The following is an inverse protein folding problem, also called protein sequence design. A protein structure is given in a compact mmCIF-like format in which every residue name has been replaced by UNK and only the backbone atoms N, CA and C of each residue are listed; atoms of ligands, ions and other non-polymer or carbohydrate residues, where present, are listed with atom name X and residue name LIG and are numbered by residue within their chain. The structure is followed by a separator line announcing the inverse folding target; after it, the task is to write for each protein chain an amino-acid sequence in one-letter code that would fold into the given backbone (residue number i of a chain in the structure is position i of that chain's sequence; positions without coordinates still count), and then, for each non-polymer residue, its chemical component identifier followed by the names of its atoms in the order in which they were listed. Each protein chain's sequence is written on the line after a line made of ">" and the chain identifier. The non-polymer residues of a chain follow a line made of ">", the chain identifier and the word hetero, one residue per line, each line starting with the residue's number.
data_IF_628329510443
#
_entry.id   IF_628329510443
#
_cell.length_a   1.000
_cell.length_b   1.000
_cell.length_c   1.000
_cell.angle_alpha   90.00
_cell.angle_beta   90.00
_cell.angle_gamma   90.00
#
_symmetry.space_group_name_H-M   'P 1'
#
loop_
_entity.id
_entity.type
_entity.pdbx_description
1 polymer ?
#
# COMPACT_ATOMS: atom_id res chain seq x y z
N UNK A 1 2.46 15.95 -14.39
CA UNK A 1 3.08 14.66 -14.23
C UNK A 1 4.74 15.45 -14.40
N UNK A 2 5.81 14.86 -13.63
CA UNK A 2 6.80 15.48 -13.98
C UNK A 2 7.15 14.79 -15.58
N UNK A 3 7.31 15.44 -16.58
CA UNK A 3 8.61 14.64 -17.88
C UNK A 3 9.72 14.03 -17.25
N UNK A 4 10.61 13.07 -17.74
CA UNK A 4 11.36 12.40 -17.50
C UNK A 4 12.16 12.95 -18.77
N UNK A 5 11.41 13.75 -19.99
CA UNK A 5 12.29 13.99 -21.10
C UNK A 5 12.89 15.43 -20.50
N UNK A 6 12.55 16.63 -19.85
CA UNK A 6 12.93 18.05 -19.58
C UNK A 6 14.37 17.56 -18.73
N UNK A 7 14.71 16.29 -18.08
CA UNK A 7 15.92 16.00 -17.50
C UNK A 7 16.91 15.47 -18.38
N UNK A 8 16.19 14.07 -19.56
CA UNK A 8 16.99 13.61 -20.71
C UNK A 8 17.60 15.15 -21.67
N UNK A 9 16.96 16.16 -21.74
CA UNK A 9 16.85 17.01 -23.09
C UNK A 9 18.22 18.53 -22.08
N UNK A 10 18.34 18.04 -20.96
CA UNK A 10 19.10 19.42 -20.03
C UNK A 10 20.81 19.58 -20.77
N UNK A 11 20.87 18.58 -21.32
CA UNK A 11 22.56 18.67 -21.67
C UNK A 11 22.30 19.48 -23.32
N UNK A 12 21.16 19.13 -24.42
CA UNK A 12 20.85 19.84 -24.90
C UNK A 12 20.61 21.22 -24.83
N UNK A 13 19.73 21.79 -23.72
CA UNK A 13 19.02 23.14 -23.30
C UNK A 13 19.91 23.57 -23.02
N UNK A 14 21.23 23.19 -22.31
CA UNK A 14 22.10 23.70 -21.22
C UNK A 14 23.36 23.49 -21.47
N UNK A 15 24.33 23.47 -23.16
CA UNK A 15 25.37 22.95 -23.87
C UNK A 15 27.02 23.02 -22.39
N UNK A 16 26.83 24.47 -22.19
CA UNK A 16 27.76 24.26 -21.23
C UNK A 16 27.74 23.99 -19.54
N UNK A 17 26.91 23.05 -19.44
CA UNK A 17 26.59 22.34 -18.38
C UNK A 17 27.50 21.51 -17.85
N UNK A 18 27.82 21.04 -16.44
CA UNK A 18 28.74 20.14 -16.24
C UNK A 18 28.10 19.47 -15.87
N UNK A 19 28.19 17.51 -16.11
CA UNK A 19 27.40 16.49 -15.51
C UNK A 19 28.10 15.56 -14.80
N UNK A 20 27.78 15.69 -13.62
CA UNK A 20 28.40 14.82 -12.37
C UNK A 20 27.60 13.69 -12.27
N UNK A 21 27.59 12.59 -12.30
CA UNK A 21 27.30 10.87 -11.73
C UNK A 21 27.61 10.36 -10.84
N UNK A 22 26.31 10.42 -10.04
CA UNK A 22 26.60 9.75 -8.40
C UNK A 22 26.09 8.23 -8.65
N UNK A 23 26.80 7.45 -8.50
CA UNK A 23 26.86 5.76 -9.16
C UNK A 23 26.45 5.29 -8.48
N UNK A 24 27.01 5.68 -6.47
CA UNK A 24 27.16 4.76 -5.14
C UNK A 24 25.90 4.98 -5.12
N UNK A 25 25.09 3.61 -4.68
CA UNK A 25 24.05 4.13 -3.58
C UNK A 25 24.42 3.49 -2.02
N UNK A 26 24.61 4.42 -1.50
CA UNK A 26 25.26 4.03 0.18
C UNK A 26 23.57 3.76 1.23
N UNK A 27 22.57 3.53 0.65
CA UNK A 27 21.59 3.23 1.57
C UNK A 27 21.04 1.73 1.60
N UNK A 28 21.07 1.03 0.51
CA UNK A 28 20.80 -0.26 0.24
C UNK A 28 21.69 -1.27 0.41
N UNK A 29 21.25 -2.84 0.67
CA UNK A 29 21.73 -3.96 0.51
C UNK A 29 22.27 -3.93 -0.57
N UNK A 30 23.31 -4.59 -0.84
CA UNK A 30 23.79 -4.95 -2.60
C UNK A 30 23.00 -5.75 -3.16
N UNK A 31 22.30 -6.65 -2.79
CA UNK A 31 21.46 -7.99 -3.30
C UNK A 31 19.93 -6.70 -4.16
N UNK A 32 19.46 -5.62 -3.42
CA UNK A 32 18.40 -4.78 -3.55
C UNK A 32 19.19 -4.21 -4.65
N UNK A 33 19.67 -3.32 -4.51
CA UNK A 33 20.47 -2.66 -5.41
C UNK A 33 20.66 -3.41 -6.74
N UNK A 34 21.34 -4.63 -6.78
CA UNK A 34 21.45 -5.51 -7.55
C UNK A 34 20.14 -5.80 -8.24
N UNK A 35 19.09 -6.26 -7.84
CA UNK A 35 17.56 -6.50 -8.71
C UNK A 35 16.99 -5.32 -8.83
N UNK A 36 16.97 -4.45 -8.42
CA UNK A 36 16.52 -3.01 -8.60
C UNK A 36 16.89 -2.02 -9.97
N UNK A 37 18.39 -2.52 -9.79
CA UNK A 37 19.10 -1.99 -10.92
C UNK A 37 19.02 -2.58 -12.28
N UNK A 38 18.72 -4.21 -12.21
CA UNK A 38 18.25 -5.08 -13.22
C UNK A 38 16.57 -4.85 -13.94
N UNK A 39 15.99 -4.33 -12.88
CA UNK A 39 14.51 -3.92 -13.27
C UNK A 39 14.37 -2.69 -14.11
N UNK A 40 14.97 -1.57 -12.97
CA UNK A 40 15.05 -0.18 -13.99
C UNK A 40 15.91 -0.36 -15.18
N UNK A 41 16.66 -1.19 -15.86
CA UNK A 41 17.82 -0.74 -16.53
C UNK A 41 16.84 -1.70 -18.46
N UNK A 42 15.59 -1.96 -17.59
CA UNK A 42 14.67 -2.18 -18.70
C UNK A 42 13.71 -0.75 -19.12
N UNK A 43 14.08 -0.22 -18.90
CA UNK A 43 13.22 1.17 -18.98
C UNK A 43 14.38 1.90 -20.27
N UNK A 44 13.76 2.25 -21.58
CA UNK A 44 14.23 2.59 -22.67
C UNK A 44 14.80 4.55 -22.33
N UNK A 45 13.57 4.83 -22.20
CA UNK A 45 13.89 6.59 -21.70
C UNK A 45 14.50 6.75 -20.24
N UNK A 46 16.16 6.59 -20.82
CA UNK A 46 16.95 6.82 -19.23
C UNK A 46 18.33 7.14 -19.70
N UNK A 47 18.93 7.87 -18.60
CA UNK A 47 20.39 7.68 -18.54
C UNK A 47 20.78 6.78 -17.92
N UNK A 48 22.01 6.01 -19.27
CA UNK A 48 22.45 4.91 -18.90
C UNK A 48 23.24 5.30 -17.72
N UNK A 49 22.84 5.05 -16.45
CA UNK A 49 23.78 5.51 -14.97
C UNK A 49 24.06 3.95 -14.30
N UNK A 50 25.10 3.34 -13.97
CA UNK A 50 25.31 2.73 -13.25
C UNK A 50 24.99 3.15 -11.59
N UNK A 51 24.32 2.08 -11.41
CA UNK A 51 24.05 2.44 -10.29
C UNK A 51 25.05 0.98 -9.42
N UNK A 52 25.05 0.78 -8.23
CA UNK A 52 26.31 0.01 -7.62
C UNK A 52 26.24 0.00 -5.98
N UNK A 53 26.55 -0.81 -5.34
CA UNK A 53 26.69 -0.96 -3.80
C UNK A 53 28.26 -0.18 -3.49
N UNK A 54 28.63 -0.11 -2.16
CA UNK A 54 30.14 1.11 -2.32
C UNK A 54 30.14 -0.77 -2.06
N UNK A 55 31.44 -0.37 -2.70
CA UNK A 55 33.00 -1.62 -2.81
C UNK A 55 32.90 -2.71 -1.34
N UNK A 56 33.22 -4.10 -1.24
CA UNK A 56 32.93 -4.77 0.12
C UNK A 56 31.77 -4.30 0.53
N UNK A 57 30.87 -3.85 0.16
CA UNK A 57 29.40 -4.17 0.67
C UNK A 57 29.11 -6.04 0.44
N UNK A 58 28.66 -6.23 1.99
CA UNK A 58 28.26 -7.55 1.78
C UNK A 58 27.05 -7.95 1.18
N UNK A 59 27.40 -9.25 0.15
CA UNK A 59 26.09 -10.08 -0.52
C UNK A 59 25.09 -10.91 0.48
N UNK A 60 24.74 -10.19 1.68
CA UNK A 60 23.49 -10.71 1.91
C UNK A 60 22.06 -11.29 1.33
N UNK A 61 22.32 -13.07 1.08
CA UNK A 61 21.29 -13.21 0.21
C UNK A 61 20.09 -12.91 0.96
N UNK A 62 19.66 -12.67 2.31
CA UNK A 62 18.53 -12.34 2.75
C UNK A 62 17.94 -11.49 3.11
N UNK A 63 18.46 -10.19 2.40
CA UNK A 63 18.27 -8.80 2.53
C UNK A 63 16.82 -8.69 1.61
N UNK A 64 15.92 -9.69 0.56
CA UNK A 64 15.47 -9.54 -0.60
C UNK A 64 14.23 -11.10 0.39
N UNK A 65 13.22 -10.81 0.30
CA UNK A 65 12.31 -12.25 1.03
C UNK A 65 11.32 -11.83 0.11
N UNK A 66 10.39 -13.34 -0.26
CA UNK A 66 9.01 -13.20 -0.81
C UNK A 66 8.53 -13.78 0.02
N UNK A 67 7.08 -13.17 0.16
CA UNK A 67 5.45 -13.88 1.44
C UNK A 67 4.42 -13.89 -0.03
N UNK A 68 3.59 -15.09 0.58
CA UNK A 68 3.20 -15.36 -0.36
C UNK A 68 1.82 -14.61 0.17
N UNK A 69 0.57 -14.48 -0.54
CA UNK A 69 -0.48 -13.49 -0.09
C UNK A 69 -1.73 -14.67 -0.30
N UNK A 70 -1.39 -15.59 -0.78
CA UNK A 70 -2.17 -16.92 -1.06
C UNK A 70 -3.15 -17.26 -0.08
N UNK A 71 -2.45 -17.17 1.28
CA UNK A 71 -3.06 -17.53 2.67
C UNK A 71 -3.85 -16.49 2.87
N UNK A 72 -5.17 -16.49 3.27
CA UNK A 72 -5.92 -15.82 3.54
C UNK A 72 -5.46 -14.82 5.26
N UNK A 73 -4.69 -15.66 5.97
CA UNK A 73 -4.65 -15.41 7.15
C UNK A 73 -2.37 -14.45 7.43
N UNK A 74 -2.47 -14.51 6.00
CA UNK A 74 -0.87 -13.45 5.61
C UNK A 74 -1.11 -12.07 6.34
N UNK A 75 -2.27 -11.30 6.30
CA UNK A 75 -1.67 -10.38 7.04
C UNK A 75 -2.26 -9.95 8.24
N UNK A 76 -2.15 -11.08 8.60
CA UNK A 76 -1.93 -11.78 10.38
C UNK A 76 -0.62 -12.04 10.76
N UNK A 77 0.24 -12.67 9.98
CA UNK A 77 1.72 -13.01 9.75
C UNK A 77 2.32 -11.89 9.61
N UNK A 78 1.63 -11.08 8.72
CA UNK A 78 2.79 -9.29 8.57
C UNK A 78 2.81 -8.64 9.94
N UNK A 79 1.58 -8.74 10.01
CA UNK A 79 1.32 -8.49 11.58
C UNK A 79 1.81 -8.70 12.92
N UNK A 80 2.16 -9.67 12.94
CA UNK A 80 3.53 -10.74 13.93
C UNK A 80 4.73 -10.11 13.43
N UNK A 81 5.03 -10.12 12.26
CA UNK A 81 6.10 -9.35 12.12
C UNK A 81 6.89 -7.99 12.28
N UNK A 82 5.65 -7.05 11.82
CA UNK A 82 5.77 -5.63 12.15
C UNK A 82 5.87 -5.98 13.85
N UNK A 83 5.04 -6.24 14.41
CA UNK A 83 5.33 -6.43 16.03
C UNK A 83 7.13 -6.84 16.37
N UNK A 84 7.30 -7.74 15.91
CA UNK A 84 8.79 -8.01 15.68
C UNK A 84 9.45 -7.33 15.95
N UNK A 85 9.79 -6.24 14.69
CA UNK A 85 10.28 -5.02 13.86
C UNK A 85 10.04 -4.37 15.31
N UNK A 86 8.89 -3.45 15.80
CA UNK A 86 8.53 -2.63 16.79
C UNK A 86 9.40 -2.89 17.83
N UNK A 87 9.19 -3.99 18.49
CA UNK A 87 9.74 -4.43 19.78
C UNK A 87 11.37 -4.53 19.31
N UNK A 88 11.69 -4.55 18.49
CA UNK A 88 13.29 -4.28 18.11
C UNK A 88 13.88 -3.01 18.12
N UNK A 89 12.84 -2.13 17.94
CA UNK A 89 13.38 -0.62 17.77
C UNK A 89 13.47 -0.53 16.30
N UNK A 90 13.12 -1.46 15.01
CA UNK A 90 13.20 -1.16 13.87
C UNK A 90 12.69 -0.26 13.02
N UNK A 91 12.90 0.30 12.12
CA UNK A 91 11.70 1.06 11.52
C UNK A 91 11.18 -0.15 10.10
N UNK A 92 9.87 -0.13 9.95
CA UNK A 92 9.04 -0.75 8.87
C UNK A 92 8.30 0.12 8.00
N UNK A 93 7.81 -0.08 6.57
CA UNK A 93 6.93 0.88 6.07
C UNK A 93 6.05 -0.68 5.45
N UNK A 94 4.82 -0.53 5.56
CA UNK A 94 4.03 -1.39 4.33
C UNK A 94 3.77 -0.22 3.07
N UNK A 95 4.34 -0.70 2.22
CA UNK A 95 4.19 0.21 1.08
C UNK A 95 3.13 -0.28 -0.30
N UNK A 96 2.44 0.13 -0.42
CA UNK A 96 1.22 -0.14 -1.93
C UNK A 96 1.02 1.02 -2.71
N UNK A 97 0.54 -0.01 -4.01
CA UNK A 97 0.35 1.25 -5.02
C UNK A 97 -0.64 2.31 -4.46
N UNK A 98 -1.86 1.63 -4.28
CA UNK A 98 -2.78 2.34 -4.25
C UNK A 98 -3.10 2.19 -2.79
N UNK A 99 -4.02 3.18 -1.78
CA UNK A 99 -4.00 2.99 -0.30
C UNK A 99 -5.03 1.54 -0.25
N UNK A 100 -5.98 1.17 -0.96
CA UNK A 100 -6.95 0.10 -0.75
C UNK A 100 -5.90 -0.78 -0.25
N UNK A 101 -4.93 -1.22 -1.12
CA UNK A 101 -4.21 -2.79 -0.71
C UNK A 101 -3.68 -2.67 0.23
N UNK A 102 -3.63 -1.43 1.41
CA UNK A 102 -2.49 -1.81 2.91
C UNK A 102 -4.11 -2.51 3.82
N UNK A 103 -5.87 -2.03 3.63
CA UNK A 103 -6.42 -2.31 4.48
C UNK A 103 -6.35 -3.57 5.20
N UNK A 104 -6.06 -5.11 4.65
CA UNK A 104 -6.17 -5.61 4.90
C UNK A 104 -4.89 -5.84 6.33
N UNK A 105 -4.07 -5.39 5.92
CA UNK A 105 -2.91 -4.98 6.85
C UNK A 105 -2.99 -3.87 7.56
N UNK A 106 -3.56 -2.77 7.56
CA UNK A 106 -3.90 -1.88 8.95
C UNK A 106 -5.00 -2.55 9.77
N UNK A 107 -6.02 -3.28 9.00
CA UNK A 107 -6.98 -4.28 10.30
C UNK A 107 -6.39 -5.52 11.05
N UNK A 108 -5.51 -6.02 10.38
CA UNK A 108 -4.33 -6.92 11.32
C UNK A 108 -3.31 -6.32 11.96
N UNK A 109 -2.83 -5.17 11.92
CA UNK A 109 -2.10 -4.63 12.87
C UNK A 109 -2.89 -3.56 14.18
N UNK A 110 -4.21 -3.62 13.77
CA UNK A 110 -5.37 -3.24 14.79
C UNK A 110 -5.40 -4.42 15.86
N UNK A 111 -6.12 -5.46 15.32
CA UNK A 111 -6.38 -6.57 15.70
C UNK A 111 -5.33 -7.47 16.83
N UNK A 112 -3.40 -7.49 16.24
CA UNK A 112 -2.38 -7.53 16.72
C UNK A 112 -2.03 -6.18 17.92
N UNK A 113 -2.44 -5.03 17.92
CA UNK A 113 -2.58 -3.86 19.08
C UNK A 113 -1.18 -3.37 18.87
N UNK A 114 -0.98 -3.60 17.50
CA UNK A 114 0.70 -2.79 17.08
C UNK A 114 0.44 -1.59 16.64
N UNK A 115 1.26 -0.40 17.50
CA UNK A 115 0.88 0.76 17.37
C UNK A 115 1.52 1.49 15.29
N UNK A 116 0.80 2.10 14.99
CA UNK A 116 1.34 2.72 13.53
C UNK A 116 1.05 3.69 13.10
N UNK A 117 2.03 4.64 12.29
CA UNK A 117 1.55 5.61 11.30
C UNK A 117 0.95 5.45 10.23
N UNK A 118 -0.42 5.80 9.89
CA UNK A 118 -1.00 5.73 8.82
C UNK A 118 -2.00 6.77 8.29
N UNK A 119 -1.13 7.75 6.78
CA UNK A 119 -2.47 8.80 6.65
C UNK A 119 -3.81 7.77 5.83
N UNK A 120 -3.84 6.60 6.13
CA UNK A 120 -5.14 5.84 5.66
C UNK A 120 -6.20 5.63 6.17
N UNK A 121 -7.41 6.09 5.81
CA UNK A 121 -8.29 6.42 6.57
C UNK A 121 -9.25 5.19 6.34
N UNK A 122 -9.27 4.72 7.52
CA UNK A 122 -10.21 3.33 7.70
C UNK A 122 -11.69 3.67 7.77
N UNK A 123 -12.36 2.39 7.15
CA UNK A 123 -13.61 2.45 6.92
C UNK A 123 -14.92 2.99 7.93
N UNK A 124 -14.30 2.64 8.91
CA UNK A 124 -15.40 3.08 10.56
C UNK A 124 -15.40 4.60 10.63
N UNK A 125 -13.69 5.50 9.80
CA UNK A 125 -13.85 6.66 10.19
C UNK A 125 -14.61 7.60 8.67
N UNK A 126 -14.64 7.19 7.75
CA UNK A 126 -15.53 7.40 6.62
C UNK A 126 -16.45 8.45 6.90
N UNK A 127 -16.78 9.15 6.31
CA UNK A 127 -17.77 10.26 6.70
C UNK A 127 -19.17 10.29 6.41
N UNK A 128 -19.30 9.20 5.76
CA UNK A 128 -20.51 8.58 5.15
C UNK A 128 -21.08 7.38 6.12
N UNK A 129 -19.98 6.76 6.64
CA UNK A 129 -20.11 5.68 7.78
C UNK A 129 -20.59 6.57 9.35
N UNK A 130 -19.91 7.17 9.43
CA UNK A 130 -20.02 8.49 10.30
C UNK A 130 -21.44 8.77 10.74
N UNK A 131 -21.66 9.15 9.83
CA UNK A 131 -23.29 9.60 9.16
C UNK A 131 -24.61 8.47 9.54
N UNK A 132 -24.00 7.69 8.71
CA UNK A 132 -25.02 6.05 9.23
C UNK A 132 -24.99 5.97 10.70
N UNK A 133 -23.81 5.89 10.96
CA UNK A 133 -23.79 5.37 12.88
C UNK A 133 -24.68 6.57 13.40
N UNK A 134 -24.02 7.69 13.19
CA UNK A 134 -25.19 8.67 14.34
C UNK A 134 -26.59 8.58 14.06
N UNK A 135 -26.93 8.17 13.14
CA UNK A 135 -28.48 7.99 12.47
C UNK A 135 -29.28 6.95 13.13
N UNK A 136 -28.52 6.05 13.18
CA UNK A 136 -29.08 4.51 14.03
C UNK A 136 -29.19 4.54 15.01
N UNK A 137 -28.34 5.90 15.59
CA UNK A 137 -27.85 6.62 17.24
C UNK A 137 -29.12 6.82 17.38
N UNK A 138 -29.56 7.85 16.54
CA UNK A 138 -30.76 8.56 16.67
C UNK A 138 -31.79 8.07 16.30
N UNK A 139 -32.31 6.91 15.75
CA UNK A 139 -33.36 6.08 15.64
C UNK A 139 -34.46 5.19 16.89
N UNK A 140 -35.35 5.37 16.61
CA UNK A 140 -36.11 5.11 17.22
C UNK A 140 -36.60 3.36 16.79
N UNK A 141 -35.65 3.06 15.82
CA UNK A 141 -35.47 1.47 15.76
C UNK A 141 -35.02 0.84 16.05
N UNK A 142 -35.54 -0.33 16.40
CA UNK A 142 -34.54 -1.67 17.23
C UNK A 142 -34.44 -2.98 16.59
N UNK A 143 -34.60 -2.73 15.10
CA UNK A 143 -34.76 -4.22 14.45
C UNK A 143 -33.33 -4.50 13.97
N UNK A 144 -33.10 -5.30 13.52
CA UNK A 144 -31.62 -5.70 13.25
C UNK A 144 -30.80 -5.06 12.55
N UNK A 145 -29.48 -4.51 12.98
CA UNK A 145 -28.99 -3.58 12.43
C UNK A 145 -28.37 -3.52 10.91
N UNK A 146 -28.70 -4.33 10.41
CA UNK A 146 -28.62 -4.65 9.11
C UNK A 146 -29.66 -3.85 8.36
N UNK A 147 -31.04 -4.32 8.66
CA UNK A 147 -32.42 -3.29 8.25
C UNK A 147 -32.59 -2.32 8.51
N UNK A 148 -32.17 -1.65 10.06
CA UNK A 148 -31.87 -0.50 9.87
C UNK A 148 -30.74 0.34 9.29
N UNK A 149 -29.77 0.48 9.46
CA UNK A 149 -29.03 1.23 8.29
C UNK A 149 -29.26 0.68 6.63
N UNK A 150 -29.93 -0.50 6.60
CA UNK A 150 -30.30 -0.09 4.96
C UNK A 150 -31.66 0.37 4.42
N UNK A 151 -33.04 0.78 5.87
CA UNK A 151 -33.46 1.81 5.59
C UNK A 151 -33.07 3.34 5.68
N UNK A 152 -31.91 3.31 6.64
CA UNK A 152 -31.59 4.81 6.19
C UNK A 152 -30.31 5.47 5.58
N UNK A 153 -29.94 4.04 4.77
CA UNK A 153 -29.33 4.26 3.07
C UNK A 153 -30.35 4.69 2.05
N UNK A 154 -31.43 4.13 2.22
CA UNK A 154 -32.64 4.13 1.40
C UNK A 154 -33.53 5.66 1.70
N UNK A 155 -34.02 5.93 3.11
CA UNK A 155 -34.31 6.98 3.27
C UNK A 155 -33.42 8.57 2.79
N UNK A 156 -32.24 7.63 2.29
CA UNK A 156 -31.20 9.51 2.08
C UNK A 156 -31.04 9.11 0.43
N UNK A 157 -31.30 8.02 -0.04
CA UNK A 157 -31.30 8.43 -1.18
C UNK A 157 -29.78 7.75 -1.37
N UNK A 158 -29.12 7.36 -1.00
CA UNK A 158 -27.85 6.80 -0.56
C UNK A 158 -27.75 5.10 -1.84
N UNK A 159 -28.69 4.84 -2.40
CA UNK A 159 -28.66 3.65 -3.00
C UNK A 159 -28.09 4.09 -4.57
N UNK A 160 -27.39 2.98 -5.02
CA UNK A 160 -26.51 3.20 -6.21
C UNK A 160 -27.62 3.42 -7.43
N UNK A 161 -27.60 4.28 -8.39
CA UNK A 161 -27.99 4.69 -9.66
C UNK A 161 -29.23 5.61 -9.08
N UNK A 162 -29.54 6.11 -7.74
CA UNK A 162 -30.19 7.15 -7.29
C UNK A 162 -29.72 8.69 -7.30
N UNK A 163 -30.54 9.82 -7.39
CA UNK A 163 -29.29 11.06 -7.61
C UNK A 163 -28.37 11.71 -6.39
N UNK A 164 -29.09 11.26 -5.43
CA UNK A 164 -28.16 11.28 -3.89
C UNK A 164 -26.97 10.48 -3.99
N UNK A 165 -27.18 8.95 -4.41
CA UNK A 165 -26.35 7.86 -4.01
C UNK A 165 -24.93 8.18 -5.37
N UNK A 166 -25.39 8.77 -6.05
CA UNK A 166 -24.76 8.76 -7.70
C UNK A 166 -23.65 10.36 -7.46
N UNK A 167 -23.42 10.71 -6.02
CA UNK A 167 -22.91 11.93 -5.56
C UNK A 167 -22.07 10.99 -4.42
N UNK A 168 -22.43 10.15 -3.95
CA UNK A 168 -21.09 9.54 -3.25
C UNK A 168 -20.21 9.14 -4.17
N UNK A 169 -18.86 9.17 -3.23
CA UNK A 169 -18.19 8.38 -4.24
C UNK A 169 -18.00 6.93 -4.34
N UNK A 170 -16.99 6.18 -4.79
CA UNK A 170 -16.59 4.85 -4.65
C UNK A 170 -16.15 4.04 -3.66
N UNK A 171 -15.45 4.85 -3.02
CA UNK A 171 -15.16 4.64 -1.85
C UNK A 171 -16.17 4.50 -0.63
N UNK A 172 -16.56 5.46 -0.77
CA UNK A 172 -17.76 5.90 0.21
C UNK A 172 -18.85 4.78 0.05
N UNK A 173 -19.76 4.71 -1.17
CA UNK A 173 -20.24 2.88 -1.23
C UNK A 173 -19.48 1.95 -1.07
N UNK A 174 -18.46 1.58 -1.24
CA UNK A 174 -17.64 0.65 -0.65
C UNK A 174 -17.99 0.76 0.94
N UNK A 175 -17.77 1.74 1.52
CA UNK A 175 -17.33 1.87 3.31
C UNK A 175 -18.83 1.42 3.49
N UNK A 176 -20.12 1.79 2.90
CA UNK A 176 -21.26 1.46 3.14
C UNK A 176 -22.12 0.22 3.45
N UNK A 177 -21.12 -0.77 1.85
CA UNK A 177 -21.28 -1.71 1.62
C UNK A 177 -20.75 -2.34 2.77
N UNK A 178 -19.61 -2.27 3.41
CA UNK A 178 -18.85 -3.20 4.22
C UNK A 178 -19.10 -2.97 6.15
N UNK A 179 -19.90 -1.83 6.15
CA UNK A 179 -20.64 -1.75 6.91
C UNK A 179 -22.03 -2.42 7.08
N UNK A 180 -22.37 -2.16 6.22
CA UNK A 180 -23.38 -3.16 6.69
C UNK A 180 -23.55 -4.85 6.43
N UNK A 181 -22.19 -5.14 5.79
CA UNK A 181 -21.61 -6.41 5.43
C UNK A 181 -21.24 -6.88 7.19
N UNK A 182 -20.74 -5.91 8.09
CA UNK A 182 -20.69 -6.12 9.14
C UNK A 182 -21.50 -6.29 10.45
N UNK A 183 -22.67 -5.35 9.93
CA UNK A 183 -23.81 -5.47 10.98
C UNK A 183 -24.49 -6.89 11.08
N UNK A 184 -23.92 -7.88 9.62
CA UNK A 184 -24.97 -9.17 10.18
C UNK A 184 -23.72 -10.10 11.09
N UNK A 185 -23.32 -9.74 11.43
CA UNK A 185 -22.66 -10.24 12.86
C UNK A 185 -22.58 -9.81 13.88
N UNK A 186 -24.31 -9.01 14.46
CA UNK A 186 -24.81 -8.34 15.60
C UNK A 186 -26.23 -8.96 15.79
N UNK A 187 -26.56 -9.16 16.79
CA UNK A 187 -28.37 -9.63 16.84
C UNK A 187 -28.65 -8.24 17.45
N UNK A 188 -28.28 -6.84 17.67
CA UNK A 188 -29.11 -5.65 18.16
C UNK A 188 -28.08 -4.56 17.56
N UNK A 189 -28.76 -3.89 17.07
CA UNK A 189 -28.38 -2.28 16.84
C UNK A 189 -27.56 -1.71 17.89
N UNK A 190 -27.62 -1.90 19.36
CA UNK A 190 -27.27 -1.23 20.42
C UNK A 190 -25.44 -2.25 20.34
N UNK A 191 -25.48 -3.60 20.13
CA UNK A 191 -24.24 -4.29 20.09
C UNK A 191 -23.63 -3.84 19.16
N UNK A 192 -23.83 -3.16 18.12
CA UNK A 192 -23.00 -2.97 17.01
C UNK A 192 -22.78 -1.57 17.15
N UNK A 193 -23.58 -0.94 17.77
CA UNK A 193 -23.10 0.83 17.48
C UNK A 193 -22.01 0.39 18.97
N UNK A 194 -22.17 -0.14 20.21
CA UNK A 194 -20.78 -0.68 20.88
C UNK A 194 -19.73 -0.94 20.78
N UNK A 195 -19.84 -2.01 19.16
CA UNK A 195 -18.65 -2.64 18.84
C UNK A 195 -17.93 -1.60 17.69
N UNK A 196 -18.70 -0.86 17.11
CA UNK A 196 -18.54 0.42 16.18
C UNK A 196 -17.56 1.08 17.08
N UNK A 197 -17.91 2.06 18.17
CA UNK A 197 -17.22 2.86 19.42
C UNK A 197 -15.64 1.81 19.63
N UNK A 198 -15.93 0.61 20.06
CA UNK A 198 -14.62 0.12 20.51
C UNK A 198 -13.83 -0.24 19.19
N UNK A 199 -14.26 -0.31 17.99
CA UNK A 199 -13.53 -0.30 16.84
C UNK A 199 -12.70 1.17 17.04
N UNK A 200 -13.61 2.38 16.79
CA UNK A 200 -13.22 3.27 16.50
C UNK A 200 -12.09 3.88 17.74
N UNK A 201 -12.55 3.75 19.22
CA UNK A 201 -11.43 4.10 20.13
C UNK A 201 -10.21 2.80 19.88
N UNK A 202 -10.23 2.10 19.68
CA UNK A 202 -8.95 1.24 19.39
C UNK A 202 -8.19 1.45 18.00
N UNK A 203 -8.57 1.77 17.14
CA UNK A 203 -7.73 2.60 16.33
C UNK A 203 -7.40 3.83 16.36
N UNK A 204 -8.27 4.49 16.95
CA UNK A 204 -7.37 5.94 17.84
C UNK A 204 -6.43 5.63 18.95
N UNK A 205 -6.60 5.07 19.91
CA UNK A 205 -5.34 4.47 20.28
C UNK A 205 -4.20 3.79 19.72
N UNK A 206 -4.14 3.31 18.26
CA UNK A 206 -2.89 2.84 18.35
C UNK A 206 -2.28 3.56 17.21
N UNK A 207 -2.93 4.49 16.47
CA UNK A 207 -2.50 5.64 15.62
C UNK A 207 -1.03 6.24 16.44
N UNK A 208 -0.10 6.63 16.27
CA UNK A 208 0.94 7.13 17.10
C UNK A 208 2.01 7.58 15.67
N UNK A 209 2.19 9.11 15.59
CA UNK A 209 3.19 9.74 14.49
C UNK A 209 4.17 8.73 14.69
N UNK A 210 5.01 8.47 16.23
CA UNK A 210 6.53 8.37 16.00
C UNK A 210 6.39 6.53 16.30
N UNK A 211 5.28 6.08 16.03
CA UNK A 211 5.51 4.72 15.69
C UNK A 211 6.50 4.33 14.45
N UNK A 212 7.24 2.56 15.09
CA UNK A 212 8.13 2.75 14.05
C UNK A 212 7.54 2.09 12.58
N UNK A 213 6.65 1.54 12.94
CA UNK A 213 6.02 0.58 12.14
C UNK A 213 4.97 1.79 11.07
N UNK A 214 4.63 1.51 9.90
CA UNK A 214 4.14 2.60 8.78
C UNK A 214 3.44 2.40 7.95
N UNK A 215 2.07 2.70 7.70
CA UNK A 215 1.78 2.21 6.27
C UNK A 215 1.83 3.52 5.26
N UNK A 216 2.27 3.26 3.81
CA UNK A 216 2.06 4.16 2.97
C UNK A 216 1.95 4.07 1.33
N UNK A 217 1.73 4.99 0.50
CA UNK A 217 1.78 4.69 -0.86
C UNK A 217 3.28 4.54 -1.34
N UNK A 218 3.48 4.22 -2.48
CA UNK A 218 4.73 4.07 -3.16
C UNK A 218 5.26 5.75 -3.34
N UNK A 219 3.97 6.66 -3.35
CA UNK A 219 4.59 8.32 -4.04
C UNK A 219 5.05 8.65 -2.76
N UNK A 220 4.14 8.43 -1.29
CA UNK A 220 4.35 9.14 -0.11
C UNK A 220 5.78 8.53 0.16
N UNK A 221 6.65 7.63 -0.02
CA UNK A 221 7.86 7.45 0.60
C UNK A 221 8.93 7.59 -0.04
N UNK A 222 8.61 8.52 -1.26
CA UNK A 222 9.56 9.51 -1.66
C UNK A 222 10.75 10.81 -0.82
N UNK A 223 11.58 10.08 -1.01
CA UNK A 223 13.08 11.40 0.02
C UNK A 223 12.54 10.22 1.45
N UNK A 224 12.34 9.19 1.34
CA UNK A 224 11.86 8.46 3.07
C UNK A 224 12.75 7.12 2.80
N UNK A 225 13.14 6.78 4.16
CA UNK A 225 13.99 5.26 3.96
C UNK A 225 13.44 4.63 5.64
N UNK A 226 13.65 3.36 5.71
CA UNK A 226 12.87 2.53 6.40
C UNK A 226 13.98 1.05 6.66
N UNK A 227 14.06 0.88 8.15
CA UNK A 227 15.32 -0.43 8.04
C UNK A 227 14.58 -1.79 7.28
N UNK A 228 13.24 -2.24 7.40
CA UNK A 228 12.30 -2.86 6.69
C UNK A 228 11.41 -2.28 6.04
N UNK A 229 11.25 -2.21 4.58
CA UNK A 229 10.22 -2.19 3.49
C UNK A 229 9.49 -4.02 3.19
N UNK A 230 7.98 -3.54 3.61
CA UNK A 230 7.36 -4.29 2.75
C UNK A 230 6.69 -4.18 1.25
N UNK A 231 6.83 -4.40 0.76
CA UNK A 231 6.09 -3.88 -0.85
C UNK A 231 4.98 -4.92 -0.77
N UNK A 232 3.64 -4.33 -0.33
CA UNK A 232 1.99 -5.22 -0.67
C UNK A 232 1.75 -5.33 -2.03
N UNK A 233 1.13 -6.59 -2.46
CA UNK A 233 0.72 -6.29 -3.81
C UNK A 233 1.34 -6.39 -4.83
N UNK A 234 2.70 -6.75 -4.86
CA UNK A 234 3.83 -7.02 -5.86
C UNK A 234 3.45 -7.99 -6.64
N UNK A 235 1.84 -7.52 -7.66
CA UNK A 235 1.13 -8.75 -8.40
C UNK A 235 1.28 -7.78 -9.47
N UNK A 236 0.52 -8.66 -10.64
CA UNK A 236 0.05 -8.38 -12.03
C UNK A 236 -0.88 -7.61 -11.58
N UNK A 237 -1.61 -6.22 -12.71
CA UNK A 237 -2.33 -5.15 -12.21
C UNK A 237 -2.06 -4.35 -11.25
N UNK A 238 -1.33 -5.04 -10.26
CA UNK A 238 -1.51 -3.83 -9.01
C UNK A 238 -0.26 -3.15 -9.14
N UNK A 239 0.75 -3.79 -9.28
CA UNK A 239 1.98 -3.28 -9.43
C UNK A 239 2.99 -3.95 -10.90
N UNK A 240 2.34 -3.48 -12.24
CA UNK A 240 2.25 -2.14 -12.21
C UNK A 240 1.13 -2.07 -12.01
N UNK A 241 0.31 -1.20 -11.99
CA UNK A 241 -0.90 -0.38 -11.87
C UNK A 241 -2.08 -0.29 -12.92
N UNK A 242 -2.66 -1.29 -13.67
CA UNK A 242 -3.46 -1.27 -14.78
C UNK A 242 -4.49 -0.18 -14.78
N UNK A 243 -4.90 0.87 -14.22
CA UNK A 243 -5.48 1.93 -14.68
C UNK A 243 -4.21 2.90 -15.29
N UNK A 244 -3.08 3.13 -14.43
CA UNK A 244 -1.74 3.95 -14.96
C UNK A 244 -1.78 3.56 -16.34
N UNK A 245 -1.80 2.18 -16.92
CA UNK A 245 -1.76 1.35 -18.50
C UNK A 245 -2.58 1.59 -19.14
N UNK A 246 -4.26 1.63 -18.99
CA UNK A 246 -5.07 1.78 -19.44
C UNK A 246 -5.30 3.03 -19.88
N UNK A 247 -5.51 3.91 -19.60
CA UNK A 247 -5.71 5.71 -19.16
C UNK A 247 -4.67 6.72 -19.73
N UNK A 248 -3.95 5.84 -20.93
CA UNK A 248 -2.73 6.78 -21.63
C UNK A 248 -2.57 6.16 -22.94
N UNK A 249 -2.07 7.14 -23.86
CA UNK A 249 -1.56 7.08 -25.27
C UNK A 249 -0.42 6.19 -25.59
N UNK A 250 0.16 6.28 -24.39
CA UNK A 250 1.79 5.39 -24.46
C UNK A 250 1.63 4.74 -23.49
N UNK A 251 1.46 3.46 -23.65
CA UNK A 251 1.40 2.17 -22.54
C UNK A 251 2.52 1.73 -22.02
N UNK A 252 3.56 2.20 -23.39
CA UNK A 252 5.11 1.63 -23.04
C UNK A 252 5.35 2.35 -21.98
N UNK A 253 5.51 3.96 -22.16
CA UNK A 253 6.02 4.77 -21.45
C UNK A 253 5.47 4.58 -19.90
N UNK A 254 4.04 5.04 -20.06
CA UNK A 254 3.72 4.04 -18.79
C UNK A 254 3.62 3.17 -17.51
N UNK A 255 4.27 1.93 -18.45
CA UNK A 255 5.19 0.63 -17.73
C UNK A 255 6.62 1.51 -17.32
N UNK A 256 7.00 2.02 -18.64
CA UNK A 256 8.18 2.54 -17.70
C UNK A 256 8.35 3.60 -16.72
N UNK A 257 7.00 4.48 -16.38
CA UNK A 257 6.89 5.18 -15.26
C UNK A 257 6.21 3.96 -13.74
N UNK A 258 5.59 3.35 -13.96
CA UNK A 258 5.41 2.19 -13.05
C UNK A 258 6.60 1.46 -12.42
N UNK A 259 7.13 1.54 -13.72
CA UNK A 259 8.89 0.70 -13.29
C UNK A 259 9.75 1.71 -12.43
N UNK A 260 9.54 3.04 -12.76
CA UNK A 260 10.43 4.13 -12.08
C UNK A 260 10.31 4.10 -10.64
N UNK A 261 8.71 4.00 -10.72
CA UNK A 261 8.39 3.74 -8.80
C UNK A 261 8.47 2.70 -8.41
N UNK A 262 8.03 1.39 -8.58
CA UNK A 262 8.78 0.57 -8.07
C UNK A 262 10.09 0.37 -7.98
N UNK A 263 11.38 0.91 -8.85
CA UNK A 263 12.41 1.08 -8.34
C UNK A 263 12.64 2.07 -7.13
N UNK A 264 11.90 2.92 -7.11
CA UNK A 264 11.45 4.20 -5.52
C UNK A 264 10.80 3.20 -4.72
N UNK A 265 10.28 2.15 -4.69
CA UNK A 265 9.26 1.81 -3.43
C UNK A 265 11.21 0.69 -3.08
N UNK A 266 11.34 -0.06 -3.66
CA UNK A 266 12.63 -0.80 -3.54
C UNK A 266 13.73 -0.23 -3.01
N UNK A 267 14.39 0.88 -3.25
CA UNK A 267 15.59 2.04 -2.78
C UNK A 267 15.14 2.22 -1.65
N UNK A 268 14.27 1.92 -0.78
CA UNK A 268 13.78 2.61 0.41
C UNK A 268 14.05 1.59 1.47
N UNK A 269 14.14 0.33 1.23
CA UNK A 269 14.84 -0.57 2.18
C UNK A 269 16.50 -0.69 2.83
N UNK A 270 16.89 -0.21 3.95
CA UNK A 270 18.20 0.04 4.42
C UNK A 270 18.50 -1.51 4.53
N UNK A 271 17.74 -2.26 5.23
CA UNK A 271 18.37 -3.05 5.65
C UNK A 271 17.49 -4.75 4.63
N UNK A 272 16.09 -4.87 4.87
CA UNK A 272 15.40 -5.74 4.21
C UNK A 272 14.08 -5.41 3.26
N UNK A 273 13.72 -6.06 2.49
CA UNK A 273 13.10 -5.91 1.44
C UNK A 273 12.67 -7.19 1.61
N UNK A 274 11.02 -6.94 1.83
CA UNK A 274 9.84 -7.94 1.62
C UNK A 274 8.96 -7.84 0.68
N UNK A 275 8.53 -8.68 -0.29
CA UNK A 275 7.65 -8.53 -1.47
C UNK A 275 6.78 -9.91 -1.40
N UNK A 276 5.37 -9.03 -0.83
CA UNK A 276 3.96 -9.67 -0.66
C UNK A 276 3.27 -9.81 -1.95
N UNK A 277 2.86 -10.91 -2.33
CA UNK A 277 2.26 -11.07 -3.24
C UNK A 277 1.52 -12.64 -3.66
N UNK A 278 0.55 -12.64 -4.43
CA UNK A 278 -0.21 -14.01 -4.77
C UNK A 278 0.95 -14.83 -5.81
N UNK A 279 1.19 -15.90 -5.68
CA UNK A 279 2.04 -16.58 -6.83
C UNK A 279 1.64 -16.59 -7.62
N UNK A 280 0.08 -16.90 -7.95
CA UNK A 280 -1.00 -17.40 -9.56
C UNK A 280 -0.87 -15.78 -10.13
N UNK A 281 -0.79 -14.78 -9.35
CA UNK A 281 -0.21 -13.40 -10.33
C UNK A 281 1.00 -12.80 -10.16
N UNK A 282 2.26 -13.12 -10.16
CA UNK A 282 3.57 -12.30 -9.64
C UNK A 282 3.40 -11.19 -10.42
N UNK A 283 4.03 -9.89 -10.56
CA UNK A 283 4.86 -8.97 -10.87
C UNK A 283 5.34 -8.98 -11.48
N UNK A 284 5.21 -9.04 -13.47
CA UNK A 284 6.47 -8.50 -14.29
C UNK A 284 7.99 -8.41 -13.84
N UNK A 285 7.60 -7.82 -13.27
CA UNK A 285 9.13 -6.99 -12.55
C UNK A 285 9.84 -7.92 -11.79
N UNK A 286 9.13 -8.82 -10.99
CA UNK A 286 10.03 -9.85 -10.44
C UNK A 286 10.91 -10.74 -11.43
N UNK A 287 10.48 -10.97 -12.96
CA UNK A 287 10.99 -11.45 -13.77
C UNK A 287 12.44 -10.38 -13.95
N UNK A 288 12.29 -9.24 -14.16
CA UNK A 288 13.03 -8.33 -14.38
C UNK A 288 13.84 -7.96 -13.78
N UNK A 289 13.51 -8.12 -11.93
CA UNK A 289 14.53 -8.18 -10.90
C UNK A 289 15.45 -9.56 -10.72
N UNK A 290 15.05 -10.82 -11.68
CA UNK A 290 15.84 -11.49 -11.79
C UNK A 290 15.75 -13.02 -10.77
N UNK A 291 14.23 -13.12 -10.21
CA UNK A 291 13.39 -13.95 -9.97
C UNK A 291 12.22 -14.68 -10.63
N UNK A 292 12.07 -16.07 -9.65
CA UNK A 292 11.37 -17.01 -10.48
C UNK A 292 9.94 -16.89 -9.63
N UNK A 293 8.86 -16.74 -10.08
CA UNK A 293 7.53 -16.65 -9.48
C UNK A 293 7.57 -17.36 -8.44
N UNK A 294 8.25 -18.71 -8.36
CA UNK A 294 8.01 -19.97 -7.07
C UNK A 294 8.83 -19.75 -5.80
N UNK A 295 9.39 -19.10 -5.80
CA UNK A 295 10.52 -18.42 -4.80
C UNK A 295 9.46 -17.63 -3.65
N UNK A 296 8.20 -17.29 -3.64
CA UNK A 296 7.90 -17.12 -2.11
C UNK A 296 7.61 -18.50 -1.57
N UNK A 297 8.15 -18.90 -0.23
CA UNK A 297 8.11 -20.03 0.28
C UNK A 297 7.03 -19.08 1.24
N UNK A 298 6.29 -20.33 2.02
CA UNK A 298 5.41 -19.99 3.45
C UNK A 298 6.10 -19.87 4.07
N UNK A 299 6.25 -19.01 5.04
CA UNK A 299 7.07 -19.14 6.10
C UNK A 299 5.66 -18.46 6.74
#
# INVERSE_FOLDING_TARGET
>A
MADVRRILRFSSDYPSAHRVMLATNYRCPASVIAASARMVAVNRERFAKPIRAPSGSPVSSNSISAWSTADPSWPDAMARFAATEDAAGRSLCFLSRTRGELMPVLLALVRAGVRHTTAISPLVEASSVVEMTNAARDSDDRDHPFHVLRRLRTARGWDRGSPAGDLLTDDDHAAIDALLGWTTGFATTDAFLAAYDAARSRIAGLRDPEAPVELGTVHASKGREWETVVLVSFEADSMPNRRSLADTDDPDRAMEEERRLAYVALTRATRHLVLAFDPSRPSPFLAEMGFAAQQAHAK
#
